data_IF_492365734415
#
_entry.id   IF_492365734415
#
_cell.length_a   1.000
_cell.length_b   1.000
_cell.length_c   1.000
_cell.angle_alpha   90.00
_cell.angle_beta   90.00
_cell.angle_gamma   90.00
#
_symmetry.space_group_name_H-M   'P 1'
#
loop_
_entity.id
_entity.type
_entity.pdbx_description
1 polymer ?
#
# COMPACT_ATOMS: atom_id res chain seq x y z
N UNK A 1 -21.80 4.01 -1.38
CA UNK A 1 -20.88 3.92 -0.31
C UNK A 1 -21.06 5.54 0.02
N UNK A 2 -21.21 5.10 1.60
CA UNK A 2 -21.78 6.21 2.53
C UNK A 2 -20.28 6.99 2.83
N UNK A 3 -20.44 8.60 3.00
CA UNK A 3 -19.21 9.32 2.77
C UNK A 3 -19.61 10.86 3.56
N UNK A 4 -20.75 10.54 4.65
CA UNK A 4 -21.71 11.16 5.50
C UNK A 4 -20.35 11.14 6.28
N UNK A 5 -20.90 12.93 6.97
CA UNK A 5 -20.03 13.24 8.15
C UNK A 5 -20.16 12.17 9.69
N UNK A 6 -21.91 11.87 9.52
CA UNK A 6 -21.89 10.41 10.83
C UNK A 6 -21.44 9.62 10.32
N UNK A 7 -21.09 8.79 9.45
CA UNK A 7 -20.70 7.30 9.16
C UNK A 7 -19.20 7.69 9.78
N UNK A 8 -18.50 8.81 8.82
CA UNK A 8 -16.60 8.76 9.28
C UNK A 8 -16.71 9.15 11.04
N UNK A 9 -17.71 9.67 11.48
CA UNK A 9 -17.33 10.28 12.74
C UNK A 9 -17.92 8.43 13.64
N UNK A 10 -18.76 7.79 13.24
CA UNK A 10 -19.17 6.36 13.84
C UNK A 10 -17.89 5.71 13.10
N UNK A 11 -16.88 5.42 12.19
CA UNK A 11 -15.81 4.60 12.00
C UNK A 11 -14.66 5.25 13.02
N UNK A 12 -14.36 6.56 12.92
CA UNK A 12 -13.42 6.61 13.86
C UNK A 12 -13.40 6.45 15.08
N UNK A 13 -14.63 6.27 16.18
CA UNK A 13 -14.91 6.02 17.47
C UNK A 13 -14.89 4.34 17.16
N UNK A 14 -15.26 3.51 15.83
CA UNK A 14 -14.72 1.99 15.90
C UNK A 14 -13.40 1.87 15.92
N UNK A 15 -12.78 2.53 15.24
CA UNK A 15 -11.17 2.37 15.20
C UNK A 15 -10.09 3.10 16.30
N UNK A 16 -11.26 4.26 17.06
CA UNK A 16 -9.98 4.60 18.18
C UNK A 16 -9.06 3.31 19.40
N UNK A 17 -9.65 2.33 19.40
CA UNK A 17 -9.53 1.29 20.50
C UNK A 17 -8.78 0.23 19.85
N UNK A 18 -8.54 0.59 18.46
CA UNK A 18 -7.35 -0.58 17.56
C UNK A 18 -6.22 -0.22 18.10
N UNK A 19 -5.47 -1.33 19.02
CA UNK A 19 -4.11 -1.10 19.07
C UNK A 19 -3.42 -1.30 18.10
N UNK A 20 -2.23 -1.00 18.06
CA UNK A 20 -1.54 -0.11 16.94
C UNK A 20 -1.93 0.03 15.79
N UNK A 21 -3.06 1.23 15.95
CA UNK A 21 -3.26 2.04 14.72
C UNK A 21 -3.36 3.29 15.26
N UNK A 22 -2.26 3.95 14.02
CA UNK A 22 -2.71 5.62 14.15
C UNK A 22 -3.71 6.46 13.25
N UNK A 23 -4.14 6.82 13.80
CA UNK A 23 -5.39 7.73 13.10
C UNK A 23 -4.74 9.19 12.88
N UNK A 24 -4.72 9.67 11.44
CA UNK A 24 -4.35 10.97 11.07
C UNK A 24 -5.63 11.79 10.10
N UNK A 25 -5.88 12.79 11.44
CA UNK A 25 -6.87 13.88 10.52
C UNK A 25 -6.14 14.94 10.50
N UNK A 26 -5.32 15.68 10.40
CA UNK A 26 -4.97 16.75 9.79
C UNK A 26 -4.89 17.02 8.61
N UNK A 27 -5.13 18.14 8.17
CA UNK A 27 -5.95 18.62 6.71
C UNK A 27 -4.60 18.35 6.26
N UNK A 28 -2.96 18.51 6.90
CA UNK A 28 -1.76 18.47 5.91
C UNK A 28 -1.70 17.00 5.64
N UNK A 29 -2.05 15.94 6.39
CA UNK A 29 -2.26 14.53 6.12
C UNK A 29 -3.05 13.92 5.55
N UNK A 30 -4.13 14.71 5.60
CA UNK A 30 -5.13 14.22 4.45
C UNK A 30 -4.97 15.16 2.95
N UNK A 31 -4.09 15.97 2.74
CA UNK A 31 -3.66 16.57 1.93
C UNK A 31 -2.69 15.28 0.87
N UNK A 32 -1.70 15.22 1.87
CA UNK A 32 -0.51 14.81 1.43
C UNK A 32 -0.59 13.16 1.25
N UNK A 33 -1.85 12.84 1.34
CA UNK A 33 -1.74 10.92 1.23
C UNK A 33 -2.77 10.99 0.25
N UNK A 34 -3.35 12.06 -0.16
CA UNK A 34 -4.71 11.49 -1.01
C UNK A 34 -3.99 12.02 -2.81
N UNK A 35 -2.84 12.11 -2.50
CA UNK A 35 -1.52 12.22 -4.11
C UNK A 35 -0.43 11.50 -4.36
N UNK A 36 -0.55 10.70 -5.82
CA UNK A 36 1.02 10.02 -5.77
C UNK A 36 2.51 11.28 -5.39
N UNK A 37 3.39 10.94 -5.15
CA UNK A 37 5.08 10.81 -5.33
C UNK A 37 5.11 12.57 -6.02
N UNK A 38 4.75 12.00 -7.26
CA UNK A 38 4.68 12.37 -8.47
C UNK A 38 3.93 13.17 -8.76
N UNK A 39 4.06 13.95 -9.29
CA UNK A 39 3.18 15.47 -10.42
C UNK A 39 2.57 14.56 -11.74
N UNK A 40 1.01 14.59 -11.85
CA UNK A 40 0.08 14.03 -12.77
C UNK A 40 0.72 14.89 -14.10
N UNK A 41 0.12 13.57 -15.36
CA UNK A 41 -0.15 14.56 -16.86
C UNK A 41 -1.35 15.32 -16.90
N UNK A 42 -0.89 16.61 -17.79
CA UNK A 42 -1.99 17.66 -17.66
C UNK A 42 -3.35 16.96 -17.84
N UNK A 43 -3.54 15.91 -18.59
CA UNK A 43 -4.92 15.44 -18.69
C UNK A 43 -5.06 14.50 -17.06
N UNK A 44 -4.79 14.19 -16.33
CA UNK A 44 -4.95 13.75 -15.18
C UNK A 44 -4.94 14.65 -14.03
N UNK A 45 -4.08 15.34 -14.33
CA UNK A 45 -4.57 16.24 -13.01
C UNK A 45 -5.52 17.24 -12.59
N UNK A 46 -6.52 17.63 -13.59
CA UNK A 46 -8.21 17.69 -12.98
C UNK A 46 -8.55 17.35 -12.92
N UNK A 47 -8.39 15.64 -13.00
CA UNK A 47 -9.41 14.65 -12.39
C UNK A 47 -9.12 14.06 -11.07
N UNK A 48 -8.34 14.37 -10.93
CA UNK A 48 -7.45 13.90 -9.36
C UNK A 48 -7.70 15.10 -8.15
N UNK A 49 -7.48 16.51 -8.63
CA UNK A 49 -7.59 17.42 -8.46
C UNK A 49 -8.61 17.55 -6.74
N UNK A 50 -9.81 17.11 -6.92
CA UNK A 50 -11.14 17.43 -5.91
C UNK A 50 -10.88 15.70 -4.87
N UNK A 51 -9.99 15.12 -5.48
CA UNK A 51 -9.91 13.86 -4.81
C UNK A 51 -9.31 13.75 -3.52
N UNK A 52 -9.83 13.63 -2.49
CA UNK A 52 -9.53 13.78 -0.88
C UNK A 52 -9.58 12.51 -0.26
N UNK A 53 -8.95 12.27 0.88
CA UNK A 53 -9.19 11.52 2.12
C UNK A 53 -9.80 12.53 2.86
N UNK A 54 -10.86 11.42 3.37
CA UNK A 54 -11.55 11.96 4.77
C UNK A 54 -10.85 11.39 6.07
N UNK A 55 -9.66 10.14 6.10
CA UNK A 55 -9.33 10.17 7.22
C UNK A 55 -8.08 8.99 6.32
N UNK A 56 -6.87 9.32 7.27
CA UNK A 56 -5.66 8.29 6.81
C UNK A 56 -5.50 7.31 7.90
N UNK A 57 -5.56 6.59 8.14
CA UNK A 57 -4.57 5.36 9.14
C UNK A 57 -3.48 4.91 8.57
N UNK A 58 -3.13 4.70 9.78
CA UNK A 58 -0.93 3.56 9.69
C UNK A 58 -1.23 2.83 10.15
N UNK A 59 -1.54 1.33 10.05
CA UNK A 59 -1.85 0.20 10.94
C UNK A 59 0.08 -0.07 11.13
N UNK A 60 0.39 -0.67 12.11
CA UNK A 60 1.60 -1.56 12.88
C UNK A 60 1.44 -3.00 12.65
N UNK A 61 0.23 -3.79 12.47
CA UNK A 61 0.18 -5.18 12.54
C UNK A 61 -0.81 -5.05 11.48
N UNK A 62 -0.50 -6.64 11.33
CA UNK A 62 -2.01 -7.39 10.36
C UNK A 62 -3.23 -7.32 10.65
N UNK A 63 -3.15 -7.09 12.12
CA UNK A 63 -4.54 -7.53 13.00
C UNK A 63 -4.88 -5.97 13.09
N UNK A 64 -4.91 -4.72 12.88
CA UNK A 64 -4.93 -3.25 12.74
C UNK A 64 -5.47 -3.61 11.33
N UNK A 65 -4.56 -3.65 10.33
CA UNK A 65 -5.18 -4.41 8.90
C UNK A 65 -6.60 -4.72 8.91
N UNK A 66 -6.87 -5.58 9.07
CA UNK A 66 -8.23 -6.59 9.23
C UNK A 66 -9.32 -5.71 9.80
N UNK A 67 -8.76 -5.12 11.22
CA UNK A 67 -9.90 -4.04 11.92
C UNK A 67 -10.12 -3.12 10.93
N UNK A 68 -9.35 -2.33 10.41
CA UNK A 68 -9.88 -0.99 9.62
C UNK A 68 -10.59 -2.02 8.31
N UNK A 69 -9.88 -2.68 7.75
CA UNK A 69 -10.26 -2.85 6.58
C UNK A 69 -11.83 -3.78 6.36
N UNK A 70 -12.15 -4.52 7.80
CA UNK A 70 -13.60 -4.77 8.23
C UNK A 70 -14.49 -3.85 8.65
N UNK A 71 -14.18 -2.88 9.49
CA UNK A 71 -14.79 -1.29 9.85
C UNK A 71 -15.18 -0.73 8.82
N UNK A 72 -14.11 -0.60 7.60
CA UNK A 72 -14.90 0.30 5.98
C UNK A 72 -15.61 -0.46 5.55
N UNK A 73 -15.63 -2.27 5.52
CA UNK A 73 -16.56 -2.27 4.86
C UNK A 73 -17.92 -2.71 4.98
N UNK A 74 -17.89 -2.93 7.00
CA UNK A 74 -19.38 -2.84 7.64
C UNK A 74 -19.96 -1.23 7.54
N UNK A 75 -19.04 -0.17 7.21
CA UNK A 75 -19.59 0.88 7.29
C UNK A 75 -19.97 1.80 5.93
N UNK A 76 -19.30 0.51 4.55
CA UNK A 76 -19.22 0.72 3.12
C UNK A 76 -18.55 2.41 2.84
N UNK A 77 -17.61 2.61 3.95
CA UNK A 77 -17.02 3.64 3.45
C UNK A 77 -15.89 3.40 2.58
N UNK A 78 -15.27 4.48 1.62
CA UNK A 78 -14.01 3.24 0.33
C UNK A 78 -12.95 3.65 1.18
N UNK A 79 -11.99 2.30 0.80
CA UNK A 79 -10.85 2.33 1.34
C UNK A 79 -9.94 1.78 0.50
N UNK A 80 -8.89 3.04 0.35
CA UNK A 80 -7.97 3.13 -0.58
C UNK A 80 -6.48 2.77 -0.13
N UNK A 81 -5.98 1.86 -0.33
CA UNK A 81 -4.30 1.14 0.29
C UNK A 81 -3.26 1.96 -0.53
N UNK A 82 -2.38 2.65 0.30
CA UNK A 82 -1.33 3.11 -0.12
C UNK A 82 -0.12 1.98 0.20
N UNK A 83 0.76 1.73 -0.47
CA UNK A 83 2.55 1.94 -0.42
C UNK A 83 3.34 2.88 -0.24
N UNK A 84 4.72 3.14 -0.79
CA UNK A 84 5.20 4.44 -0.86
C UNK A 84 4.80 5.35 -1.94
N UNK A 85 3.87 4.82 -2.67
CA UNK A 85 2.80 6.10 -3.53
C UNK A 85 3.76 6.73 -4.50
N UNK A 86 4.41 5.79 -4.95
CA UNK A 86 5.40 5.93 -6.33
C UNK A 86 4.87 6.09 -7.71
N UNK A 87 3.81 5.52 -7.85
CA UNK A 87 3.05 5.92 -8.88
C UNK A 87 2.51 7.10 -9.27
N UNK A 88 2.29 6.82 -10.42
CA UNK A 88 1.62 8.51 -11.59
C UNK A 88 1.11 8.43 -12.49
N UNK A 89 -0.24 7.53 -11.99
CA UNK A 89 -1.62 7.26 -12.74
C UNK A 89 -2.66 7.14 -11.90
N UNK A 90 -2.30 7.87 -10.39
CA UNK A 90 -3.51 8.03 -9.33
C UNK A 90 -3.69 6.69 -8.97
N UNK A 91 -3.17 5.32 -8.62
CA UNK A 91 -3.11 4.20 -8.03
C UNK A 91 -3.12 4.58 -6.57
N UNK A 92 -2.87 5.29 -5.66
CA UNK A 92 -3.11 5.70 -4.81
C UNK A 92 -3.80 6.83 -4.44
N UNK A 93 -4.93 7.51 -5.24
CA UNK A 93 -5.65 8.32 -4.99
C UNK A 93 -6.52 8.32 -4.65
N UNK A 94 -7.73 8.81 -3.33
CA UNK A 94 -8.66 8.07 -3.21
C UNK A 94 -9.92 8.65 -3.65
N UNK A 95 -10.10 8.13 -5.36
CA UNK A 95 -11.16 8.70 -5.89
C UNK A 95 -12.52 9.03 -5.70
N UNK A 96 -12.82 8.32 -4.89
CA UNK A 96 -13.91 7.80 -3.99
C UNK A 96 -14.44 8.60 -2.74
N UNK A 97 -13.31 9.17 -2.54
CA UNK A 97 -12.98 9.84 -1.28
C UNK A 97 -12.74 8.93 0.21
N UNK A 98 -13.08 9.07 1.66
CA UNK A 98 -13.35 7.55 2.58
C UNK A 98 -11.97 7.78 3.35
N UNK A 99 -11.23 6.59 2.94
CA UNK A 99 -9.99 6.30 4.18
C UNK A 99 -8.81 5.81 3.34
N UNK A 100 -7.68 6.08 3.80
CA UNK A 100 -6.59 5.91 2.69
C UNK A 100 -5.43 4.99 4.07
N UNK A 101 -5.32 4.21 3.79
CA UNK A 101 -4.47 3.12 4.68
C UNK A 101 -3.22 2.92 4.32
N UNK A 102 -2.36 3.27 5.19
CA UNK A 102 -0.65 3.28 4.97
C UNK A 102 -0.64 2.08 4.95
N UNK A 103 0.38 1.11 4.15
CA UNK A 103 1.05 0.26 4.95
C UNK A 103 2.17 0.16 4.92
N UNK A 104 2.70 1.41 5.01
CA UNK A 104 4.58 1.57 4.56
C UNK A 104 5.07 0.88 6.56
N UNK A 105 4.49 0.78 7.49
CA UNK A 105 5.02 -0.06 8.55
C UNK A 105 4.91 -1.34 8.24
N UNK A 106 4.51 -2.09 7.65
CA UNK A 106 4.37 -3.40 7.95
C UNK A 106 5.65 -3.86 6.92
N UNK A 107 7.02 -3.73 7.71
CA UNK A 107 7.98 -3.70 6.77
C UNK A 107 8.89 -5.33 7.04
N UNK A 108 8.70 -6.03 7.49
CA UNK A 108 9.44 -6.98 7.80
C UNK A 108 9.93 -8.21 6.64
N UNK A 109 10.99 -8.68 6.82
CA UNK A 109 11.26 -9.68 5.90
C UNK A 109 11.23 -11.00 6.74
N UNK A 110 10.20 -11.82 6.95
CA UNK A 110 9.70 -12.52 7.03
C UNK A 110 10.99 -14.20 7.81
N UNK A 111 10.74 -14.45 5.88
CA UNK A 111 11.58 -15.63 5.71
C UNK A 111 12.03 -15.39 4.41
N UNK A 112 13.69 -15.88 4.21
CA UNK A 112 14.44 -15.90 2.84
C UNK A 112 14.90 -17.39 2.54
N UNK A 113 14.06 -18.47 1.75
CA UNK A 113 14.24 -19.70 1.76
C UNK A 113 15.01 -19.82 0.47
N UNK A 114 16.48 -20.20 1.27
CA UNK A 114 17.72 -20.06 0.57
C UNK A 114 18.27 -21.39 -0.58
N UNK A 115 16.81 -22.51 -0.40
CA UNK A 115 16.96 -23.45 -1.45
C UNK A 115 16.00 -23.01 -2.81
N UNK A 116 14.69 -22.95 -2.01
CA UNK A 116 13.53 -22.32 -3.69
C UNK A 116 13.92 -21.02 -4.00
N UNK A 117 14.15 -19.75 -3.04
CA UNK A 117 14.41 -18.83 -3.65
C UNK A 117 13.47 -18.35 -3.25
N UNK A 118 12.48 -18.57 -2.49
CA UNK A 118 10.88 -18.02 -2.20
C UNK A 118 11.17 -16.92 -0.87
N UNK A 119 10.57 -15.75 -0.88
CA UNK A 119 10.30 -15.02 0.38
C UNK A 119 9.27 -14.29 0.54
N UNK A 120 9.22 -14.52 2.37
CA UNK A 120 7.87 -14.17 2.68
C UNK A 120 8.01 -12.75 3.37
N UNK A 121 7.78 -11.63 3.15
CA UNK A 121 7.87 -10.57 3.12
C UNK A 121 6.67 -9.71 3.14
N UNK A 122 6.73 -8.52 4.33
CA UNK A 122 5.55 -7.71 4.51
C UNK A 122 5.14 -6.76 3.34
N UNK A 123 3.98 -6.35 2.80
CA UNK A 123 3.96 -5.78 1.62
C UNK A 123 4.34 -3.90 1.66
N UNK A 124 5.15 -3.21 3.27
CA UNK A 124 5.27 -2.31 3.26
C UNK A 124 6.67 -2.33 3.10
N UNK A 125 7.68 -3.43 3.04
CA UNK A 125 8.97 -3.23 2.59
C UNK A 125 9.45 -2.99 2.04
N UNK A 126 10.59 -2.10 1.65
CA UNK A 126 11.03 -1.09 0.23
C UNK A 126 11.97 -2.06 -0.82
N UNK A 127 11.58 -2.15 -1.86
CA UNK A 127 12.59 -2.90 -2.53
C UNK A 127 13.94 -3.17 -2.46
N UNK A 128 14.51 -1.90 -2.11
CA UNK A 128 15.53 -1.49 -1.59
C UNK A 128 16.10 -2.28 -0.04
N UNK A 129 15.29 -2.43 0.39
CA UNK A 129 15.75 -3.17 1.97
C UNK A 129 15.56 -4.45 1.25
N UNK A 130 15.14 -5.00 0.82
CA UNK A 130 14.58 -6.69 0.74
C UNK A 130 15.60 -7.13 -0.72
N UNK A 131 16.70 -6.15 -1.19
CA UNK A 131 17.82 -6.29 -1.92
C UNK A 131 18.69 -6.39 -1.34
N UNK A 132 19.19 -5.67 -0.54
CA UNK A 132 20.29 -5.68 0.44
C UNK A 132 20.03 -7.14 1.14
N UNK A 133 19.08 -7.29 1.49
CA UNK A 133 18.80 -8.61 2.14
C UNK A 133 19.29 -9.91 1.94
N UNK A 134 18.59 -9.79 0.64
CA UNK A 134 18.82 -10.89 -0.79
C UNK A 134 20.38 -11.02 -0.95
N UNK A 135 21.24 -9.65 -1.32
CA UNK A 135 22.44 -9.96 -1.73
C UNK A 135 23.33 -10.35 -0.64
N UNK A 136 23.15 -10.70 1.04
CA UNK A 136 23.54 -11.50 1.96
C UNK A 136 24.05 -12.43 1.70
N UNK A 137 22.77 -13.25 0.58
CA UNK A 137 22.46 -14.07 0.24
C UNK A 137 22.94 -14.60 -1.32
N UNK A 138 23.93 -14.20 -1.43
CA UNK A 138 24.46 -14.23 -2.89
C UNK A 138 22.86 -14.16 -4.01
N UNK A 139 21.99 -13.54 -3.25
CA UNK A 139 20.70 -13.62 -4.42
C UNK A 139 20.66 -11.68 -4.42
N UNK A 140 19.57 -11.89 -5.66
CA UNK A 140 18.71 -10.56 -6.46
C UNK A 140 17.07 -10.92 -6.73
N UNK A 141 16.91 -9.45 -6.69
CA UNK A 141 15.33 -9.38 -7.17
C UNK A 141 15.63 -9.37 -8.63
N UNK A 142 14.74 -10.36 -8.99
CA UNK A 142 14.67 -10.31 -10.37
C UNK A 142 13.78 -9.17 -11.33
N UNK A 143 13.27 -8.14 -11.40
CA UNK A 143 12.34 -7.38 -11.23
C UNK A 143 12.40 -5.88 -10.34
N UNK A 144 12.48 -4.93 -11.35
CA UNK A 144 13.44 -3.58 -10.53
C UNK A 144 12.57 -2.34 -11.14
N UNK A 145 11.76 -1.71 -10.77
CA UNK A 145 10.99 -0.18 -10.89
C UNK A 145 12.22 0.41 -11.09
N UNK A 146 11.64 1.78 -11.95
CA UNK A 146 12.92 2.63 -11.58
C UNK A 146 12.56 3.12 -10.43
N UNK A 147 11.91 3.11 -9.50
CA UNK A 147 11.35 3.69 -8.45
C UNK A 147 11.86 2.70 -7.65
N UNK A 148 12.66 1.82 -7.73
CA UNK A 148 13.38 0.78 -6.48
C UNK A 148 13.81 0.84 -5.43
N UNK A 149 14.27 2.17 -5.15
CA UNK A 149 14.74 2.56 -4.05
C UNK A 149 13.43 3.21 -2.68
N UNK A 150 12.65 3.42 -3.51
CA UNK A 150 11.39 4.58 -2.33
C UNK A 150 9.98 3.52 -2.77
N UNK A 151 9.98 2.39 -3.80
CA UNK A 151 8.60 1.40 -4.14
C UNK A 151 8.27 0.62 -3.47
N UNK A 152 7.44 0.31 -2.46
CA UNK A 152 7.25 -1.17 -1.78
C UNK A 152 6.46 -2.33 -2.50
N UNK A 153 7.35 -3.36 -1.75
CA UNK A 153 6.96 -4.44 -2.36
C UNK A 153 5.55 -4.89 -2.47
N UNK A 154 4.78 -4.37 -2.20
CA UNK A 154 3.25 -4.64 -1.81
C UNK A 154 2.62 -3.84 -2.72
N UNK A 155 3.32 -2.39 -3.28
CA UNK A 155 3.00 -1.66 -4.19
C UNK A 155 3.10 -2.07 -5.42
N UNK A 156 4.33 -2.58 -5.73
CA UNK A 156 5.31 -3.03 -6.73
C UNK A 156 4.49 -3.93 -7.42
N UNK A 157 4.00 -4.93 -6.84
CA UNK A 157 2.87 -6.22 -7.38
C UNK A 157 1.64 -5.67 -7.50
N UNK A 158 1.11 -5.47 -6.36
CA UNK A 158 -0.13 -4.28 -6.80
C UNK A 158 -0.85 -3.43 -8.09
N UNK A 159 0.65 -2.93 -8.13
CA UNK A 159 1.03 -1.80 -9.29
C UNK A 159 1.25 -2.73 -10.99
N UNK A 160 1.23 -3.79 -10.56
CA UNK A 160 1.60 -4.80 -12.20
C UNK A 160 2.91 -4.02 -13.12
N UNK A 161 4.06 -3.67 -12.24
CA UNK A 161 4.77 -3.05 -13.04
C UNK A 161 5.74 -4.20 -13.36
N UNK A 162 5.97 -4.22 -14.40
CA UNK A 162 7.40 -5.06 -15.13
C UNK A 162 8.57 -4.71 -14.65
N UNK A 163 8.79 -3.40 -15.03
CA UNK A 163 10.34 -2.81 -14.46
C UNK A 163 11.54 -3.56 -15.28
N UNK A 164 12.95 -3.25 -14.92
CA UNK A 164 13.93 -3.70 -15.07
C UNK A 164 13.65 -5.56 -14.80
N UNK A 165 14.37 -5.85 -16.07
CA UNK A 165 14.36 -7.53 -15.77
C UNK A 165 12.88 -8.51 -16.60
N UNK A 166 11.96 -7.35 -17.30
CA UNK A 166 10.99 -7.94 -18.35
C UNK A 166 11.33 -8.54 -19.10
N UNK A 167 12.55 -7.84 -20.13
CA UNK A 167 13.13 -8.41 -21.10
C UNK A 167 14.16 -9.99 -21.36
N UNK A 168 14.25 -10.09 -19.93
CA UNK A 168 14.95 -11.83 -19.38
C UNK A 168 14.14 -12.57 -19.22
N UNK A 169 13.17 -12.58 -18.55
CA UNK A 169 12.46 -13.52 -17.77
C UNK A 169 11.25 -13.71 -17.95
N UNK A 170 10.60 -12.58 -19.05
CA UNK A 170 8.90 -12.70 -19.71
C UNK A 170 8.10 -11.92 -18.25
N UNK A 171 6.70 -11.53 -18.49
CA UNK A 171 6.06 -11.68 -17.24
C UNK A 171 6.55 -12.33 -16.10
N UNK A 172 6.98 -12.06 -15.18
CA UNK A 172 7.22 -12.90 -13.99
C UNK A 172 5.45 -12.84 -13.18
N UNK A 173 5.19 -13.73 -13.62
CA UNK A 173 3.91 -14.18 -12.49
C UNK A 173 4.54 -14.36 -11.00
N UNK A 174 4.54 -13.06 -10.52
CA UNK A 174 5.07 -12.93 -9.00
C UNK A 174 3.73 -13.43 -8.13
N UNK A 175 3.33 -14.58 -8.08
CA UNK A 175 2.62 -15.83 -7.05
C UNK A 175 2.78 -15.31 -6.27
N UNK A 176 2.05 -13.71 -5.49
CA UNK A 176 1.98 -13.31 -4.14
C UNK A 176 1.08 -14.96 -3.53
N UNK A 177 1.73 -15.68 -3.24
CA UNK A 177 1.04 -16.58 -2.22
C UNK A 177 0.70 -16.17 -0.97
N UNK A 178 -0.46 -15.17 -0.84
CA UNK A 178 -1.48 -15.07 0.14
C UNK A 178 -1.20 -16.29 0.80
N UNK A 179 -0.43 -16.69 1.78
CA UNK A 179 -0.65 -17.36 2.76
C UNK A 179 -1.52 -17.09 4.29
N UNK A 180 -2.79 -17.15 3.81
CA UNK A 180 -3.79 -17.24 5.19
C UNK A 180 -4.87 -16.87 4.81
N UNK A 181 -5.63 -16.76 3.45
CA UNK A 181 -7.22 -16.58 3.17
C UNK A 181 -7.49 -17.20 2.59
N UNK A 182 -8.34 -18.45 3.39
CA UNK A 182 -9.13 -19.01 3.20
C UNK A 182 -10.63 -18.44 2.86
N UNK A 183 -11.36 -18.29 1.43
CA UNK A 183 -12.48 -17.97 0.90
C UNK A 183 -13.58 -19.16 1.57
#
# INVERSE_FOLDING_TARGET
MDRSPQALQALLKELEPVEGLDLLTATADLERYSRDAYDYSPVLEPLFRDCRAQLVVRPHSVDAVVAVAAACARARIPLTLRGSGTGNYGQCVPLEGGVVMLMGELRAVREIDGATGVVEVECGCLLKDLDRQLADQARQLRLMPSTWRSASVGGFIAGGSGGLGLCAGGFCAIQAIYSGWKW
#
